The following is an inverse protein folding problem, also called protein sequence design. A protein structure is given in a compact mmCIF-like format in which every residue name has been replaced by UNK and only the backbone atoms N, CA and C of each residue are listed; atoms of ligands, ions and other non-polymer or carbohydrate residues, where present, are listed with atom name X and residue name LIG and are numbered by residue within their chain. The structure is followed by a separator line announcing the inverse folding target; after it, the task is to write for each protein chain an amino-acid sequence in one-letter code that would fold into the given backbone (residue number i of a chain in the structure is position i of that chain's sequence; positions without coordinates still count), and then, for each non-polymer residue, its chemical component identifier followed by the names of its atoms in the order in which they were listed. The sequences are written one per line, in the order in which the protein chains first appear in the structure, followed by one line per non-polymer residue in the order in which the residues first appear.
data_IF_174986299760
#
_entry.id   IF_174986299760
#
_cell.length_a   1.000
_cell.length_b   1.000
_cell.length_c   1.000
_cell.angle_alpha   90.00
_cell.angle_beta   90.00
_cell.angle_gamma   90.00
#
_symmetry.space_group_name_H-M   'P 1'
#
loop_
_entity.id
_entity.type
_entity.pdbx_description
1 polymer ?
#
# COMPACT_ATOMS: atom_id res chain seq x y z
N UNK A 1 3.35 -28.41 9.73
CA UNK A 1 2.43 -27.38 10.09
C UNK A 1 2.22 -26.16 8.50
N UNK A 2 1.28 -25.87 8.65
CA UNK A 2 0.94 -24.60 7.36
C UNK A 2 2.46 -23.84 7.48
N UNK A 3 2.71 -23.77 6.22
CA UNK A 3 3.40 -22.29 6.37
C UNK A 3 2.86 -20.80 6.95
N UNK A 4 3.37 -20.24 7.82
CA UNK A 4 2.73 -18.75 8.01
C UNK A 4 3.52 -18.04 7.20
N UNK A 5 2.80 -16.77 7.42
CA UNK A 5 3.73 -14.89 7.15
C UNK A 5 4.58 -14.44 7.82
N UNK A 6 4.11 -14.95 9.17
CA UNK A 6 5.25 -14.95 10.26
C UNK A 6 6.61 -15.07 10.18
N UNK A 7 6.70 -16.19 9.72
CA UNK A 7 7.78 -17.56 9.89
C UNK A 7 9.09 -16.26 8.23
N UNK A 8 8.35 -15.93 7.41
CA UNK A 8 9.03 -15.19 6.31
C UNK A 8 8.93 -13.65 6.38
N UNK A 9 8.10 -13.14 7.20
CA UNK A 9 8.71 -11.89 7.93
C UNK A 9 10.22 -11.58 8.87
N UNK A 10 10.33 -12.64 9.19
CA UNK A 10 11.43 -12.95 10.18
C UNK A 10 12.75 -12.56 9.48
N UNK A 11 12.83 -13.22 8.38
CA UNK A 11 13.74 -12.66 7.24
C UNK A 11 13.91 -11.38 6.98
N UNK A 12 12.98 -10.94 7.27
CA UNK A 12 12.99 -9.22 6.82
C UNK A 12 13.05 -8.16 8.05
N UNK A 13 13.32 -8.34 9.44
CA UNK A 13 12.73 -7.93 10.41
C UNK A 13 14.70 -7.09 10.82
N UNK A 14 15.26 -8.08 10.48
CA UNK A 14 17.19 -7.70 10.75
C UNK A 14 17.34 -5.88 10.06
N UNK A 15 16.43 -5.82 8.82
CA UNK A 15 16.92 -5.11 8.34
C UNK A 15 15.57 -3.91 8.62
N UNK A 16 15.07 -4.24 8.84
CA UNK A 16 13.84 -2.94 9.87
C UNK A 16 14.04 -2.32 11.04
N UNK A 17 14.63 -3.40 12.43
CA UNK A 17 14.83 -3.01 13.31
C UNK A 17 15.94 -2.86 13.59
N UNK A 18 15.79 -2.13 15.02
CA UNK A 18 15.16 -0.55 15.21
C UNK A 18 14.55 0.34 15.02
N UNK A 19 15.66 0.96 13.52
CA UNK A 19 15.49 2.14 12.60
C UNK A 19 14.25 2.22 12.52
N UNK A 20 13.76 1.41 11.56
CA UNK A 20 12.06 1.81 11.17
C UNK A 20 10.88 1.38 12.01
N UNK A 21 11.21 0.19 12.48
CA UNK A 21 10.01 -0.56 13.66
C UNK A 21 10.71 -0.49 14.60
N UNK A 22 10.02 -0.21 15.97
CA UNK A 22 10.37 -0.34 17.43
C UNK A 22 10.19 -2.35 17.78
N UNK A 23 11.87 -1.97 18.37
CA UNK A 23 11.97 -3.50 18.88
C UNK A 23 10.41 -4.35 19.24
N UNK A 24 9.67 -3.53 20.56
CA UNK A 24 8.24 -3.95 20.83
C UNK A 24 7.12 -4.51 20.08
N UNK A 25 7.67 -3.87 19.03
CA UNK A 25 6.37 -3.91 17.65
C UNK A 25 6.02 -5.18 17.10
N UNK A 26 7.37 -5.92 17.10
CA UNK A 26 8.12 -7.06 16.56
C UNK A 26 7.13 -7.95 16.75
N UNK A 27 6.38 -8.47 17.95
CA UNK A 27 5.35 -9.82 18.42
C UNK A 27 4.47 -9.12 17.94
N UNK A 28 3.66 -8.12 17.78
CA UNK A 28 2.36 -7.80 17.35
C UNK A 28 2.43 -8.25 15.99
N UNK A 29 3.58 -7.72 15.11
CA UNK A 29 3.87 -8.02 14.11
C UNK A 29 3.72 -9.05 13.30
N UNK A 30 4.38 -9.83 14.29
CA UNK A 30 4.11 -11.19 13.76
C UNK A 30 2.88 -12.03 14.37
N UNK A 31 2.30 -11.18 15.42
CA UNK A 31 1.23 -11.98 15.90
C UNK A 31 0.25 -11.74 14.45
N UNK A 32 -0.14 -10.73 13.64
CA UNK A 32 -0.71 -10.69 12.98
C UNK A 32 -0.05 -11.51 11.89
N UNK A 33 0.82 -11.59 11.27
CA UNK A 33 1.28 -11.93 10.49
C UNK A 33 1.02 -13.57 10.22
N UNK A 34 0.62 -14.64 11.66
CA UNK A 34 0.59 -15.56 11.45
C UNK A 34 -1.03 -15.94 11.76
N UNK A 35 -1.68 -14.87 11.28
CA UNK A 35 -3.20 -14.81 11.36
C UNK A 35 -3.44 -14.58 10.11
N UNK A 36 -2.52 -14.42 8.79
CA UNK A 36 -2.47 -13.92 7.40
C UNK A 36 -2.27 -14.72 6.47
N UNK A 37 -2.99 -14.73 5.46
CA UNK A 37 -2.56 -15.04 4.24
C UNK A 37 -1.32 -15.54 3.78
N UNK A 38 -0.72 -16.60 3.53
CA UNK A 38 0.81 -16.49 3.41
C UNK A 38 1.54 -16.11 1.87
N UNK A 39 0.72 -15.15 1.89
CA UNK A 39 1.36 -14.86 0.52
C UNK A 39 2.11 -13.64 0.60
N UNK A 40 3.52 -14.06 0.08
CA UNK A 40 4.78 -13.01 0.38
C UNK A 40 4.51 -12.45 -0.70
N UNK A 41 3.99 -11.17 -0.49
CA UNK A 41 4.05 -9.90 -1.43
C UNK A 41 3.28 -9.09 -0.76
N UNK A 42 4.17 -7.69 -0.45
CA UNK A 42 3.69 -6.63 0.40
C UNK A 42 4.88 -6.08 0.83
N UNK A 43 4.43 -5.12 2.03
CA UNK A 43 4.77 -3.66 2.74
C UNK A 43 4.56 -3.41 4.01
N UNK A 44 5.54 -2.48 4.34
CA UNK A 44 5.52 -1.98 5.71
C UNK A 44 5.46 -0.40 5.39
N UNK A 45 4.20 0.43 6.29
CA UNK A 45 4.21 2.12 6.57
C UNK A 45 5.11 2.13 7.51
N UNK A 46 5.98 2.75 7.66
CA UNK A 46 6.61 3.69 8.90
C UNK A 46 6.56 5.14 8.95
N UNK A 47 6.10 5.48 9.93
CA UNK A 47 6.31 6.99 10.29
C UNK A 47 7.61 7.54 10.57
N UNK A 48 7.69 8.62 9.92
CA UNK A 48 9.42 9.21 9.99
C UNK A 48 9.90 10.14 10.52
N UNK A 49 9.02 11.27 11.27
CA UNK A 49 8.76 12.44 12.02
C UNK A 49 9.37 12.21 13.53
N UNK A 50 8.94 10.78 13.82
CA UNK A 50 8.95 10.34 15.17
C UNK A 50 9.45 9.06 15.66
N UNK A 51 9.81 9.07 16.80
CA UNK A 51 10.32 7.69 17.59
C UNK A 51 9.09 7.12 17.57
N UNK A 52 7.86 7.41 16.53
CA UNK A 52 6.96 6.56 17.07
C UNK A 52 6.98 5.20 16.72
N UNK A 53 6.52 4.25 17.47
CA UNK A 53 6.64 2.75 17.03
C UNK A 53 5.25 2.30 16.33
N UNK A 54 4.98 3.03 15.51
CA UNK A 54 3.64 2.98 14.46
C UNK A 54 4.13 2.47 13.29
N UNK A 55 4.36 0.68 13.31
CA UNK A 55 4.26 0.23 11.46
C UNK A 55 3.18 -0.69 11.20
N UNK A 56 2.75 0.11 10.03
CA UNK A 56 1.38 -0.85 9.41
C UNK A 56 1.79 -1.59 8.39
N UNK A 57 1.18 -2.65 8.45
CA UNK A 57 1.46 -4.14 7.36
C UNK A 57 0.11 -4.06 6.15
N UNK A 58 0.92 -4.41 5.18
CA UNK A 58 0.27 -4.29 3.68
C UNK A 58 0.29 -5.84 3.05
N UNK A 59 -1.00 -6.15 2.08
CA UNK A 59 -0.08 -7.31 1.51
C UNK A 59 -1.10 -6.83 0.26
N UNK A 60 -0.05 -7.45 -0.82
CA UNK A 60 -0.66 -6.84 -2.20
C UNK A 60 -0.87 -8.38 -2.81
N UNK A 61 -1.93 -8.39 -3.43
CA UNK A 61 -2.76 -9.79 -3.90
C UNK A 61 -2.72 -9.34 -5.88
N UNK A 62 -2.76 -10.38 -6.25
CA UNK A 62 -2.43 -10.16 -7.55
C UNK A 62 -3.16 -11.36 -8.33
N UNK A 63 -4.20 -10.74 -8.89
CA UNK A 63 -5.26 -12.11 -9.70
C UNK A 63 -4.67 -13.42 -10.27
N UNK A 64 -3.68 -14.14 -9.83
CA UNK A 64 -3.28 -15.54 -9.88
C UNK A 64 -4.15 -16.86 -9.19
N UNK A 65 -4.22 -18.00 -9.56
CA UNK A 65 -5.69 -18.59 -8.59
C UNK A 65 -4.68 -19.07 -7.26
N UNK A 66 -3.69 -19.54 -6.86
CA UNK A 66 -2.75 -19.61 -6.12
C UNK A 66 -3.13 -18.75 -4.38
N UNK A 67 -2.49 -17.19 -5.15
CA UNK A 67 -2.98 -16.23 -4.26
C UNK A 67 -4.72 -16.38 -3.44
N UNK A 68 -5.17 -16.33 -4.49
CA UNK A 68 -6.78 -16.01 -4.39
C UNK A 68 -7.21 -16.76 -3.49
N UNK A 69 -6.65 -17.87 -3.87
CA UNK A 69 -7.38 -19.24 -2.87
C UNK A 69 -6.81 -19.46 -1.39
N UNK A 70 -5.41 -19.11 -1.13
CA UNK A 70 -5.31 -18.42 -0.13
C UNK A 70 -6.01 -17.75 0.68
N UNK A 71 -6.25 -16.63 0.07
CA UNK A 71 -6.68 -15.65 0.37
C UNK A 71 -8.05 -15.85 0.80
N UNK A 72 -9.06 -16.76 -0.13
CA UNK A 72 -10.14 -17.38 0.54
C UNK A 72 -10.33 -17.96 1.72
N UNK A 73 -9.39 -19.08 1.39
CA UNK A 73 -9.54 -20.08 2.75
C UNK A 73 -9.00 -19.04 3.91
N UNK A 74 -8.13 -17.90 3.63
CA UNK A 74 -8.28 -17.77 4.92
C UNK A 74 -8.98 -16.51 5.80
N UNK A 75 -10.08 -16.28 4.81
CA UNK A 75 -11.21 -15.71 5.45
C UNK A 75 -12.04 -16.73 5.54
N UNK A 76 -12.28 -17.19 4.94
CA UNK A 76 -13.16 -18.29 5.72
C UNK A 76 -12.80 -19.27 7.02
N UNK A 77 -11.72 -19.21 6.93
CA UNK A 77 -10.94 -19.69 8.17
C UNK A 77 -11.64 -18.82 9.57
N UNK A 78 -11.10 -17.52 9.43
CA UNK A 78 -11.59 -16.39 10.30
C UNK A 78 -13.20 -16.24 10.01
N UNK A 79 -13.90 -16.28 9.79
CA UNK A 79 -15.39 -16.23 9.73
C UNK A 79 -16.13 -17.47 10.34
N UNK A 80 -15.31 -18.55 10.16
CA UNK A 80 -15.64 -19.69 10.66
C UNK A 80 -15.52 -19.99 12.40
N UNK A 81 -14.32 -19.27 12.55
CA UNK A 81 -14.01 -19.94 13.84
C UNK A 81 -14.44 -18.06 14.99
N UNK A 82 -14.78 -17.28 14.30
CA UNK A 82 -14.90 -16.43 15.37
C UNK A 82 -16.19 -16.08 15.87
N UNK A 83 -17.49 -17.08 15.66
CA UNK A 83 -18.97 -16.80 16.21
C UNK A 83 -19.41 -15.53 15.91
N UNK A 84 -18.75 -14.31 15.19
CA UNK A 84 -19.47 -13.59 15.09
C UNK A 84 -18.70 -12.78 13.77
N UNK A 85 -19.29 -13.26 12.42
CA UNK A 85 -19.00 -13.08 11.35
C UNK A 85 -19.03 -11.36 10.74
N UNK A 86 -17.82 -10.47 10.99
CA UNK A 86 -18.10 -9.13 10.82
C UNK A 86 -18.73 -9.04 8.93
N UNK A 87 -19.26 -8.39 9.24
CA UNK A 87 -20.22 -8.02 7.63
C UNK A 87 -18.72 -7.42 6.98
N UNK A 88 -17.85 -6.44 7.46
CA UNK A 88 -17.06 -6.51 6.14
C UNK A 88 -16.14 -7.43 5.70
N UNK A 89 -16.41 -8.90 6.36
CA UNK A 89 -15.47 -9.86 6.02
C UNK A 89 -16.69 -10.59 4.87
N UNK A 90 -17.75 -10.93 5.22
CA UNK A 90 -18.78 -11.13 3.63
C UNK A 90 -18.66 -10.47 2.66
N UNK A 91 -18.51 -8.74 2.67
CA UNK A 91 -18.38 -8.09 1.99
C UNK A 91 -17.24 -8.40 1.28
N UNK A 92 -15.72 -8.19 1.66
CA UNK A 92 -14.26 -9.18 1.29
C UNK A 92 -14.68 -10.13 0.47
N UNK A 93 -15.46 -11.17 1.18
CA UNK A 93 -15.57 -12.46 -0.14
C UNK A 93 -16.19 -11.94 -1.16
N UNK A 94 -17.26 -11.33 -1.06
CA UNK A 94 -18.39 -10.88 -2.21
C UNK A 94 -17.41 -10.18 -3.68
N UNK A 95 -16.59 -9.64 -2.69
CA UNK A 95 -15.98 -8.59 -3.72
C UNK A 95 -14.79 -9.97 -4.95
N UNK A 96 -14.35 -10.66 -3.79
CA UNK A 96 -13.38 -11.39 -4.19
C UNK A 96 -13.95 -12.31 -5.09
N UNK A 97 -14.89 -12.71 -5.00
CA UNK A 97 -16.08 -13.78 -5.86
C UNK A 97 -15.83 -13.17 -7.54
N UNK A 98 -16.63 -11.58 -6.90
CA UNK A 98 -16.87 -10.62 -8.12
C UNK A 98 -15.66 -10.57 -9.11
N UNK A 99 -14.39 -10.61 -8.60
CA UNK A 99 -13.01 -9.89 -8.91
C UNK A 99 -12.50 -11.28 -9.95
N UNK A 100 -12.40 -12.31 -9.76
CA UNK A 100 -12.53 -13.14 -10.73
C UNK A 100 -13.28 -13.63 -12.15
N UNK A 101 -14.12 -13.08 -11.54
CA UNK A 101 -15.57 -13.30 -12.60
C UNK A 101 -15.63 -12.35 -13.57
N UNK A 102 -15.94 -10.89 -13.37
CA UNK A 102 -15.96 -9.71 -13.80
C UNK A 102 -15.42 -8.62 -13.56
N UNK A 103 -14.46 -8.51 -12.60
CA UNK A 103 -13.82 -7.17 -12.28
C UNK A 103 -12.29 -7.17 -12.94
N UNK A 104 -12.05 -8.65 -13.60
CA UNK A 104 -10.79 -9.09 -14.26
C UNK A 104 -9.61 -7.78 -14.78
N UNK A 105 -10.34 -6.39 -14.57
CA UNK A 105 -9.77 -5.27 -14.95
C UNK A 105 -8.95 -5.03 -13.65
N UNK A 106 -9.01 -5.50 -12.25
CA UNK A 106 -8.27 -5.05 -11.56
C UNK A 106 -7.13 -6.07 -11.45
N UNK A 107 -5.90 -5.03 -11.26
CA UNK A 107 -4.28 -5.79 -11.72
C UNK A 107 -4.26 -6.05 -10.34
N UNK A 108 -4.45 -5.88 -9.14
CA UNK A 108 -4.13 -6.04 -7.80
C UNK A 108 -5.00 -4.97 -6.81
N UNK A 109 -5.10 -5.70 -5.39
CA UNK A 109 -5.29 -5.12 -3.91
C UNK A 109 -4.34 -5.26 -3.46
N UNK A 110 -4.86 -4.27 -2.31
CA UNK A 110 -4.01 -3.94 -1.51
C UNK A 110 -4.78 -3.97 -0.17
N UNK A 111 -4.37 -5.06 1.06
CA UNK A 111 -4.90 -5.07 1.99
C UNK A 111 -4.21 -4.55 3.17
N UNK A 112 -4.52 -3.70 3.72
CA UNK A 112 -3.59 -2.48 5.08
C UNK A 112 -4.15 -2.81 6.19
N UNK A 113 -3.44 -3.25 7.29
CA UNK A 113 -3.47 -3.71 8.64
C UNK A 113 -3.18 -2.61 9.63
N UNK A 114 -3.61 -2.23 10.41
CA UNK A 114 -3.26 -1.38 11.45
C UNK A 114 -2.94 -2.27 12.50
N UNK A 115 -1.47 -2.60 13.23
CA UNK A 115 -0.91 -2.90 14.35
C UNK A 115 -1.50 -2.27 15.50
N UNK A 116 -2.57 -3.67 16.12
CA UNK A 116 -2.87 -3.32 17.53
C UNK A 116 -2.36 -4.50 18.48
N UNK A 117 -1.47 -4.07 18.70
CA UNK A 117 -1.00 -5.57 20.06
C UNK A 117 -2.19 -5.61 21.02
N UNK A 118 -3.45 -5.39 21.08
CA UNK A 118 -4.64 -5.94 21.87
C UNK A 118 -5.53 -6.55 21.34
N UNK A 119 -5.30 -6.63 20.51
CA UNK A 119 -6.45 -7.40 19.38
C UNK A 119 -6.04 -8.93 19.01
N UNK A 120 -6.76 -9.70 20.37
CA UNK A 120 -7.20 -11.42 19.93
C UNK A 120 -7.87 -11.62 18.18
N UNK A 121 -8.06 -10.89 17.67
CA UNK A 121 -9.07 -11.35 16.51
C UNK A 121 -8.35 -10.53 15.56
N UNK A 122 -8.42 -11.39 14.19
CA UNK A 122 -7.74 -10.72 12.77
C UNK A 122 -8.78 -9.30 12.65
N UNK A 123 -8.03 -8.22 12.75
CA UNK A 123 -8.51 -6.73 12.38
C UNK A 123 -8.86 -7.18 10.89
N UNK A 124 -10.43 -6.25 10.29
CA UNK A 124 -10.69 -6.04 9.06
C UNK A 124 -9.53 -4.89 8.34
N UNK A 125 -9.11 -5.23 7.10
CA UNK A 125 -7.74 -4.53 6.93
C UNK A 125 -8.95 -3.63 5.41
N UNK A 126 -7.80 -2.26 5.58
CA UNK A 126 -8.60 -1.40 4.47
C UNK A 126 -8.16 -1.87 3.22
N UNK A 127 -9.39 -1.85 2.31
CA UNK A 127 -9.17 -2.07 0.71
C UNK A 127 -8.57 -1.64 -0.16
N UNK A 128 -7.69 -1.35 -0.82
CA UNK A 128 -7.22 -1.01 -2.02
C UNK A 128 -7.13 -1.32 -3.60
N UNK A 129 -7.87 -1.00 -4.38
CA UNK A 129 -8.39 -1.86 -5.54
C UNK A 129 -7.88 -1.12 -6.87
N UNK A 130 -6.52 -1.77 -7.63
CA UNK A 130 -6.21 -0.87 -8.87
C UNK A 130 -7.25 -1.00 -9.67
N UNK A 131 -7.11 0.29 -10.15
CA UNK A 131 -7.97 0.74 -11.25
C UNK A 131 -7.46 0.83 -13.14
N UNK A 132 -7.62 0.66 -13.94
CA UNK A 132 -7.21 0.11 -15.31
C UNK A 132 -6.10 1.09 -15.61
N UNK A 133 -5.52 1.26 -16.07
CA UNK A 133 -4.16 2.51 -16.63
C UNK A 133 -4.88 2.91 -18.11
N UNK A 134 -4.68 2.12 -18.60
CA UNK A 134 -4.94 2.04 -20.63
C UNK A 134 -6.35 2.13 -20.72
N UNK A 135 -7.65 2.24 -20.39
CA UNK A 135 -8.59 2.09 -20.15
C UNK A 135 -8.95 3.88 -19.90
N UNK A 136 -9.25 4.13 -21.22
CA UNK A 136 -9.25 5.76 -21.92
C UNK A 136 -10.85 5.26 -22.26
N UNK A 137 -12.26 5.60 -21.69
CA UNK A 137 -12.35 6.91 -20.90
C UNK A 137 -12.70 6.92 -19.46
N UNK A 138 -13.01 7.53 -18.91
CA UNK A 138 -13.05 7.68 -17.44
C UNK A 138 -14.46 7.19 -16.97
N UNK A 139 -15.27 7.12 -17.87
CA UNK A 139 -16.33 6.17 -17.31
C UNK A 139 -16.54 4.59 -17.52
N UNK A 140 -15.49 4.41 -18.27
CA UNK A 140 -15.22 2.43 -18.00
C UNK A 140 -14.47 2.53 -16.34
N UNK A 141 -13.55 2.99 -16.46
CA UNK A 141 -12.93 2.90 -15.08
C UNK A 141 -14.08 3.34 -13.73
N UNK A 142 -14.86 4.35 -13.93
CA UNK A 142 -15.46 4.77 -12.83
C UNK A 142 -17.02 3.80 -12.86
N UNK A 143 -17.02 2.96 -13.84
CA UNK A 143 -17.95 1.91 -13.50
C UNK A 143 -17.53 0.26 -13.03
N UNK A 144 -16.39 0.44 -13.13
CA UNK A 144 -15.22 -0.93 -12.35
C UNK A 144 -15.80 -0.24 -10.88
N UNK A 145 -15.02 0.91 -10.40
CA UNK A 145 -15.03 1.29 -8.81
C UNK A 145 -16.45 1.58 -8.37
N UNK A 146 -17.33 1.78 -9.19
CA UNK A 146 -18.78 1.85 -8.60
C UNK A 146 -19.34 0.52 -8.29
N UNK A 147 -19.01 -0.74 -9.29
CA UNK A 147 -19.33 -2.12 -9.03
C UNK A 147 -18.63 -2.68 -8.00
N UNK A 148 -17.22 -2.29 -7.76
CA UNK A 148 -16.43 -2.69 -6.58
C UNK A 148 -16.80 -2.07 -5.28
N UNK A 149 -17.12 -0.73 -5.19
CA UNK A 149 -17.77 -0.23 -3.74
C UNK A 149 -19.08 -0.65 -3.81
N UNK A 150 -19.79 -0.98 -4.47
CA UNK A 150 -21.07 -1.85 -4.34
C UNK A 150 -21.00 -3.27 -3.29
N UNK A 151 -19.75 -3.63 -3.91
CA UNK A 151 -19.81 -5.05 -3.36
C UNK A 151 -19.24 -4.89 -2.03
N UNK A 152 -18.08 -3.78 -2.04
CA UNK A 152 -17.44 -3.79 -0.35
C UNK A 152 -17.95 -3.01 0.27
N UNK A 153 -19.14 -2.09 -0.13
CA UNK A 153 -20.12 -1.51 0.92
C UNK A 153 -21.11 -1.90 0.46
N UNK A 154 -21.76 -2.01 0.15
CA UNK A 154 -23.28 -2.45 -0.05
C UNK A 154 -23.69 -0.86 -1.06
N UNK A 155 -24.67 -1.25 -2.09
CA UNK A 155 -25.22 -0.04 -3.04
C UNK A 155 -25.81 1.22 -2.60
N UNK A 156 -26.32 1.16 -1.28
CA UNK A 156 -26.59 2.21 -0.30
C UNK A 156 -25.40 2.98 0.81
N UNK A 157 -24.47 1.95 0.87
CA UNK A 157 -23.37 2.00 1.92
C UNK A 157 -22.09 3.53 1.44
N UNK A 158 -22.67 4.03 0.00
CA UNK A 158 -21.45 4.43 -0.10
C UNK A 158 -22.29 5.69 -1.70
N UNK A 159 -23.39 5.66 -1.57
CA UNK A 159 -24.32 6.91 -2.45
C UNK A 159 -24.18 7.83 -2.01
N UNK A 160 -24.09 8.77 -0.58
CA UNK A 160 -23.95 9.65 -0.43
C UNK A 160 -22.63 10.94 -0.60
N UNK A 161 -21.93 9.73 -1.46
CA UNK A 161 -20.20 10.09 -1.90
C UNK A 161 -20.31 9.80 -2.79
N UNK A 162 -21.18 9.59 -3.87
CA UNK A 162 -21.01 9.34 -5.15
C UNK A 162 -21.05 10.47 -6.24
N UNK A 163 -21.72 11.19 -6.25
CA UNK A 163 -21.15 12.49 -7.02
C UNK A 163 -20.15 13.17 -7.06
N UNK A 164 -19.40 12.97 -5.84
CA UNK A 164 -18.53 13.76 -5.54
C UNK A 164 -17.03 12.86 -6.09
N UNK A 165 -17.29 11.24 -6.10
CA UNK A 165 -16.40 10.28 -6.91
C UNK A 165 -16.69 10.66 -7.90
N UNK A 166 -18.08 10.42 -8.99
CA UNK A 166 -18.21 10.83 -10.03
C UNK A 166 -16.87 12.08 -10.64
N UNK A 167 -17.29 13.38 -9.88
CA UNK A 167 -16.78 14.25 -9.91
C UNK A 167 -14.75 14.26 -10.35
N UNK A 168 -14.45 13.84 -9.50
CA UNK A 168 -13.10 13.27 -9.31
C UNK A 168 -12.75 12.51 -10.63
N UNK A 169 -13.48 11.60 -11.11
CA UNK A 169 -13.17 10.76 -12.60
C UNK A 169 -13.33 11.99 -13.32
N UNK A 170 -14.37 13.26 -13.64
CA UNK A 170 -14.53 13.71 -14.61
C UNK A 170 -13.99 15.20 -14.62
N UNK A 171 -13.50 15.31 -13.27
CA UNK A 171 -12.21 16.92 -13.61
C UNK A 171 -10.69 16.09 -13.91
N UNK A 172 -10.77 15.08 -13.64
CA UNK A 172 -8.87 14.19 -14.65
C UNK A 172 -8.71 14.82 -16.02
N UNK A 173 -8.00 15.61 -15.73
CA UNK A 173 -7.04 16.53 -16.99
C UNK A 173 -7.06 15.00 -17.48
N UNK A 174 -6.25 15.68 -19.32
CA UNK A 174 -5.80 14.70 -20.31
C UNK A 174 -4.61 13.82 -20.17
N UNK A 175 -4.80 12.55 -19.73
CA UNK A 175 -3.31 11.47 -19.27
C UNK A 175 -3.07 11.68 -17.52
N UNK A 176 -4.22 12.03 -17.03
CA UNK A 176 -4.78 12.07 -15.44
C UNK A 176 -5.42 11.02 -14.96
N UNK A 177 -5.42 9.80 -14.78
CA UNK A 177 -6.16 9.27 -14.07
C UNK A 177 -6.21 8.65 -12.70
N UNK A 178 -7.19 8.57 -12.21
CA UNK A 178 -7.55 7.54 -10.85
C UNK A 178 -7.06 6.25 -10.66
N UNK A 179 -5.78 5.71 -10.37
CA UNK A 179 -5.54 4.61 -10.07
C UNK A 179 -5.63 3.50 -9.31
N UNK A 180 -6.28 3.97 -8.15
CA UNK A 180 -6.58 3.46 -6.83
C UNK A 180 -8.07 3.78 -5.99
N UNK A 181 -8.92 2.83 -5.91
CA UNK A 181 -9.63 3.61 -4.88
C UNK A 181 -9.58 2.54 -3.37
N UNK A 182 -9.56 3.28 -2.19
CA UNK A 182 -9.29 2.88 -0.99
C UNK A 182 -10.51 2.88 -0.29
N UNK A 183 -10.94 1.53 0.53
CA UNK A 183 -12.25 1.01 1.68
C UNK A 183 -11.24 1.28 2.67
N UNK A 184 -11.46 2.02 3.76
CA UNK A 184 -11.35 2.02 5.26
C UNK A 184 -12.24 1.00 6.75
N UNK A 185 -12.49 -0.12 5.66
CA UNK A 185 -13.32 -1.24 6.51
C UNK A 185 -12.75 -1.26 8.20
N UNK A 186 -11.65 -1.23 8.57
CA UNK A 186 -10.82 -1.21 9.33
C UNK A 186 -11.62 0.23 10.45
N UNK A 187 -11.76 1.15 9.68
CA UNK A 187 -12.08 2.30 10.70
C UNK A 187 -13.59 3.09 10.05
N UNK A 188 -14.31 3.34 10.95
CA UNK A 188 -15.41 4.13 10.66
C UNK A 188 -15.13 5.68 10.14
N UNK A 189 -14.90 5.22 9.07
CA UNK A 189 -14.08 6.57 8.24
C UNK A 189 -15.54 6.87 7.11
N UNK A 190 -15.71 8.17 6.85
CA UNK A 190 -17.03 8.43 6.08
C UNK A 190 -16.18 8.88 4.61
N UNK A 191 -15.37 8.44 3.98
CA UNK A 191 -14.57 8.83 3.11
C UNK A 191 -14.07 7.44 2.06
N UNK A 192 -13.15 7.85 1.12
CA UNK A 192 -12.94 6.74 0.35
C UNK A 192 -12.04 7.64 -0.05
N UNK A 193 -10.99 6.90 -0.06
CA UNK A 193 -9.37 7.48 -0.71
C UNK A 193 -9.10 6.91 -1.75
N UNK A 194 -9.01 8.31 -2.73
CA UNK A 194 -8.90 8.62 -4.32
C UNK A 194 -7.46 8.54 -4.48
N UNK A 195 -6.72 8.03 -5.15
CA UNK A 195 -5.03 8.39 -5.33
C UNK A 195 -5.34 8.72 -7.03
N UNK A 196 -4.83 9.72 -7.30
CA UNK A 196 -4.71 10.45 -8.86
C UNK A 196 -3.08 10.58 -9.47
N UNK A 197 -2.70 9.62 -10.48
CA UNK A 197 -1.71 9.73 -10.56
C UNK A 197 -1.39 10.80 -11.96
N UNK A 198 -0.21 11.33 -12.40
CA UNK A 198 0.27 12.35 -13.42
C UNK A 198 -0.09 13.57 -13.27
N UNK A 199 -0.94 14.04 -11.89
CA UNK A 199 -1.30 15.13 -11.43
C UNK A 199 -0.14 15.98 -11.72
N UNK A 200 0.93 16.72 -13.07
CA UNK A 200 1.63 17.91 -12.91
C UNK A 200 1.25 18.93 -11.51
N UNK A 201 2.72 19.90 -11.06
CA UNK A 201 2.47 20.88 -10.46
C UNK A 201 1.16 22.03 -10.65
N UNK A 202 1.41 22.18 -12.01
CA UNK A 202 0.46 23.41 -12.69
C UNK A 202 -1.32 22.87 -12.92
N UNK A 203 -1.62 21.54 -12.96
CA UNK A 203 -2.69 21.22 -13.12
C UNK A 203 -3.55 20.47 -11.43
N UNK A 204 -2.55 20.67 -10.33
CA UNK A 204 -2.96 20.25 -8.97
C UNK A 204 -3.83 21.32 -8.37
N UNK A 205 -4.00 22.63 -8.42
CA UNK A 205 -4.89 23.58 -8.11
C UNK A 205 -6.33 23.74 -8.60
N UNK A 206 -5.68 23.47 -10.22
CA UNK A 206 -7.24 23.33 -11.07
C UNK A 206 -8.34 22.36 -10.74
N UNK A 207 -7.28 21.33 -10.44
CA UNK A 207 -8.03 19.78 -10.87
C UNK A 207 -9.34 19.43 -8.94
N UNK A 208 -8.23 20.65 -7.93
CA UNK A 208 -8.86 20.57 -6.69
C UNK A 208 -9.82 21.27 -6.60
N UNK A 209 -9.72 22.47 -7.09
CA UNK A 209 -10.98 23.24 -7.12
C UNK A 209 -12.17 23.16 -7.80
N UNK A 210 -11.79 22.09 -8.90
CA UNK A 210 -13.11 21.71 -9.66
C UNK A 210 -13.50 20.17 -9.32
N UNK A 211 -13.09 19.66 -8.12
CA UNK A 211 -13.58 18.50 -7.12
C UNK A 211 -14.15 19.25 -6.03
N UNK A 212 -14.40 20.66 -6.01
CA UNK A 212 -14.95 20.95 -4.99
C UNK A 212 -14.28 21.28 -3.47
N UNK A 213 -12.94 20.97 -3.66
CA UNK A 213 -12.13 21.44 -2.53
C UNK A 213 -11.38 22.97 -2.15
N UNK A 214 -11.94 23.09 -0.73
CA UNK A 214 -11.99 25.15 -0.28
C UNK A 214 -10.89 25.23 0.09
N UNK A 215 -10.04 24.78 0.70
CA UNK A 215 -8.72 24.70 1.33
C UNK A 215 -7.62 25.90 0.43
N UNK A 216 -6.89 26.33 1.39
CA UNK A 216 -5.84 27.27 1.32
C UNK A 216 -4.96 27.05 -0.09
N UNK A 217 -4.50 27.40 -1.17
CA UNK A 217 -3.90 26.53 -2.17
C UNK A 217 -2.49 26.67 -2.26
N UNK A 218 -1.87 28.01 -2.23
CA UNK A 218 -0.66 28.71 -2.48
C UNK A 218 0.66 27.82 -1.79
N UNK A 219 0.54 27.27 -0.61
CA UNK A 219 1.44 26.21 -0.13
C UNK A 219 1.76 24.77 -0.22
N UNK A 220 0.53 24.36 -0.34
CA UNK A 220 0.76 23.23 -1.26
C UNK A 220 0.57 22.98 -3.04
N UNK A 221 0.52 24.10 -3.34
CA UNK A 221 0.93 23.78 -4.76
C UNK A 221 2.46 24.48 -4.60
N UNK A 222 3.30 25.45 -3.38
CA UNK A 222 4.85 25.52 -3.13
C UNK A 222 5.38 24.50 -3.06
N UNK A 223 4.69 23.23 -1.78
CA UNK A 223 5.12 22.07 -1.61
C UNK A 223 5.60 21.11 -2.77
N UNK A 224 3.75 21.09 -3.70
CA UNK A 224 3.84 20.24 -4.57
C UNK A 224 5.46 20.26 -5.81
N UNK A 225 5.59 21.55 -6.31
CA UNK A 225 6.51 21.82 -6.80
C UNK A 225 8.08 21.87 -6.22
N UNK A 226 8.55 21.69 -5.00
CA UNK A 226 9.49 21.31 -4.81
C UNK A 226 9.41 19.54 -4.45
N UNK A 227 8.62 19.34 -4.02
CA UNK A 227 8.42 17.84 -3.91
C UNK A 227 8.78 16.88 -5.29
N UNK A 228 8.01 17.53 -6.61
CA UNK A 228 7.99 17.01 -7.88
C UNK A 228 9.68 17.53 -8.72
N UNK A 229 10.16 18.22 -8.02
CA UNK A 229 11.87 18.53 -8.32
C UNK A 229 12.65 17.58 -7.66
N UNK A 230 12.33 17.02 -6.64
CA UNK A 230 13.16 15.86 -6.02
C UNK A 230 12.89 14.47 -6.41
N UNK A 231 11.38 13.90 -6.86
CA UNK A 231 11.26 13.16 -7.36
C UNK A 231 10.74 12.83 -8.57
N UNK A 232 10.63 11.54 -9.53
CA UNK A 232 10.44 11.20 -11.01
C UNK A 232 8.72 11.09 -10.54
N UNK A 233 7.71 10.74 -10.00
CA UNK A 233 6.38 10.98 -9.93
C UNK A 233 5.93 11.83 -8.34
N UNK A 234 4.79 11.94 -8.61
CA UNK A 234 3.69 12.20 -7.85
C UNK A 234 2.89 11.57 -8.02
N UNK A 235 1.74 10.52 -6.77
CA UNK A 235 0.25 10.56 -6.33
C UNK A 235 -0.40 11.29 -5.76
N UNK A 236 -1.43 11.92 -5.69
CA UNK A 236 -2.09 12.52 -4.78
C UNK A 236 -3.29 11.35 -4.35
N UNK A 237 -3.39 11.46 -3.00
CA UNK A 237 -4.32 11.26 -2.00
C UNK A 237 -5.41 12.06 -1.24
N UNK A 238 -6.56 11.59 -2.08
CA UNK A 238 -7.69 12.53 -1.52
C UNK A 238 -8.30 11.54 -0.53
N UNK A 239 -9.37 12.39 0.84
CA UNK A 239 -10.60 11.63 0.72
C UNK A 239 -11.87 12.08 0.68
N UNK A 240 -12.29 11.02 0.10
CA UNK A 240 -13.99 11.95 -0.45
C UNK A 240 -15.06 10.54 -0.15
N UNK A 241 -15.92 11.90 0.69
CA UNK A 241 -16.76 11.26 1.25
C UNK A 241 -17.99 12.43 0.43
N UNK A 242 -19.37 12.63 1.51
CA UNK A 242 -20.06 13.87 1.36
C UNK A 242 -19.30 15.10 1.21
N UNK A 243 -17.84 15.53 1.73
CA UNK A 243 -17.52 16.67 0.88
C UNK A 243 -15.60 15.76 0.15
N UNK A 244 -14.80 16.67 -0.05
CA UNK A 244 -13.77 16.32 -0.36
C UNK A 244 -12.69 16.82 0.69
N UNK A 245 -12.36 15.81 1.69
CA UNK A 245 -11.83 16.31 2.73
C UNK A 245 -10.34 17.25 2.65
N UNK A 246 -10.34 17.86 3.37
CA UNK A 246 -9.02 19.18 3.63
C UNK A 246 -7.25 18.46 3.20
N UNK A 247 -7.11 17.22 3.94
CA UNK A 247 -6.10 16.51 3.86
C UNK A 247 -5.83 16.13 2.73
N UNK A 248 -4.77 16.50 2.20
CA UNK A 248 -4.02 15.86 0.71
C UNK A 248 -2.72 15.17 1.18
N UNK A 249 -2.49 13.84 0.76
CA UNK A 249 -1.34 13.02 0.36
C UNK A 249 -0.58 13.24 -0.89
N UNK A 250 1.09 13.11 -0.69
CA UNK A 250 1.83 13.37 -1.75
C UNK A 250 2.77 12.06 -1.85
N UNK A 251 2.42 10.93 -2.34
CA UNK A 251 2.90 9.83 -2.76
C UNK A 251 4.44 10.29 -4.14
N UNK A 252 5.89 10.58 -3.09
CA UNK A 252 7.21 10.89 -3.98
C UNK A 252 7.65 9.14 -4.49
N UNK A 253 7.68 9.37 -5.69
CA UNK A 253 8.39 8.08 -5.98
C UNK A 253 9.37 7.95 -6.82
N UNK A 254 10.63 7.93 -6.50
CA UNK A 254 11.48 7.81 -7.12
C UNK A 254 11.65 6.15 -8.23
N UNK A 255 11.97 5.91 -9.26
CA UNK A 255 11.92 4.83 -10.04
C UNK A 255 13.02 4.04 -9.84
N UNK A 256 14.25 4.42 -10.05
CA UNK A 256 15.29 3.63 -9.47
C UNK A 256 15.39 3.65 -8.19
N UNK A 257 15.81 2.30 -7.37
CA UNK A 257 16.57 2.28 -5.90
C UNK A 257 17.48 3.25 -5.49
N UNK A 258 17.59 3.21 -3.82
CA UNK A 258 18.53 4.40 -3.41
C UNK A 258 20.05 3.76 -4.21
N UNK A 259 20.34 2.32 -4.28
CA UNK A 259 22.58 1.83 -4.48
C UNK A 259 22.13 2.60 -6.31
N UNK A 260 21.17 2.76 -7.14
CA UNK A 260 21.51 3.10 -8.30
C UNK A 260 20.63 5.27 -8.59
N UNK A 261 20.04 5.57 -7.57
CA UNK A 261 19.61 6.76 -7.41
C UNK A 261 19.79 7.69 -6.52
N UNK A 262 21.19 8.34 -6.76
CA UNK A 262 21.77 9.78 -5.52
C UNK A 262 20.35 10.64 -5.06
N UNK A 263 19.28 10.80 -6.23
CA UNK A 263 18.11 11.71 -5.44
C UNK A 263 17.58 10.83 -4.23
N UNK A 264 17.74 10.11 -3.86
CA UNK A 264 17.04 9.38 -2.37
C UNK A 264 17.47 9.69 -1.76
N UNK A 265 18.74 10.17 -1.40
CA UNK A 265 19.98 10.82 -0.22
C UNK A 265 19.21 12.33 -0.57
N UNK A 266 19.22 13.29 -1.25
CA UNK A 266 19.06 14.38 -1.65
C UNK A 266 17.44 14.60 -1.08
N UNK A 267 16.27 13.77 -1.48
CA UNK A 267 15.02 14.00 -1.01
C UNK A 267 15.07 13.71 0.79
N UNK A 268 15.96 12.73 1.10
CA UNK A 268 15.37 11.84 2.56
C UNK A 268 16.45 13.47 3.19
N UNK A 269 17.49 14.15 2.81
CA UNK A 269 17.99 15.05 3.28
C UNK A 269 17.14 16.50 3.85
N UNK A 270 16.39 16.61 2.58
CA UNK A 270 14.92 17.71 2.78
C UNK A 270 14.60 17.13 3.74
N UNK A 271 13.92 15.79 3.89
CA UNK A 271 12.69 15.50 4.88
C UNK A 271 13.34 16.12 6.48
N UNK A 272 14.66 15.72 6.19
CA UNK A 272 15.45 15.76 7.64
C UNK A 272 15.55 16.60 7.82
N UNK A 273 16.02 18.31 7.22
CA UNK A 273 16.10 19.85 7.27
C UNK A 273 14.77 20.19 7.59
N UNK A 274 13.88 19.43 7.36
CA UNK A 274 12.09 20.04 7.55
C UNK A 274 11.86 19.32 8.85
N UNK A 275 12.50 18.75 9.50
CA UNK A 275 12.32 17.57 10.49
C UNK A 275 10.98 16.69 10.29
N UNK A 276 10.96 16.07 9.33
CA UNK A 276 10.01 14.99 8.67
C UNK A 276 11.08 13.50 8.95
N UNK A 277 11.59 13.32 8.69
CA UNK A 277 12.12 12.52 8.88
C UNK A 277 13.66 12.73 9.68
N UNK A 278 13.55 11.38 10.74
CA UNK A 278 14.49 11.13 11.79
C UNK A 278 15.83 10.67 11.30
N UNK A 279 16.91 11.32 11.30
CA UNK A 279 18.60 11.16 10.36
C UNK A 279 18.55 9.54 10.31
N UNK A 280 18.55 8.54 11.57
CA UNK A 280 18.59 7.14 11.98
C UNK A 280 17.41 6.75 10.99
N UNK A 281 16.32 7.02 10.74
CA UNK A 281 15.69 6.48 9.86
C UNK A 281 15.63 6.63 8.30
N UNK A 282 16.39 7.89 7.95
CA UNK A 282 16.88 7.94 6.49
C UNK A 282 17.94 7.22 6.03
N UNK A 283 18.84 7.09 6.90
CA UNK A 283 19.98 5.96 6.94
C UNK A 283 19.39 4.45 7.18
N UNK A 284 18.38 4.23 7.70
CA UNK A 284 17.97 2.96 7.48
C UNK A 284 17.07 2.22 5.91
N UNK A 285 16.34 3.80 5.47
CA UNK A 285 15.74 3.62 4.24
C UNK A 285 16.93 3.69 3.13
N UNK A 286 17.70 4.14 3.35
CA UNK A 286 19.14 3.95 1.85
C UNK A 286 19.36 2.67 2.11
N UNK A 287 19.14 2.04 3.26
CA UNK A 287 20.11 0.65 3.27
C UNK A 287 18.73 -0.55 3.38
N UNK A 288 17.68 0.10 3.51
CA UNK A 288 16.38 -0.94 3.22
C UNK A 288 16.55 -1.89 1.78
N UNK A 289 16.54 -1.32 0.44
CA UNK A 289 16.66 -2.20 -1.08
C UNK A 289 17.59 -2.84 -0.84
N UNK A 290 17.57 -4.02 -1.67
CA UNK A 290 18.48 -5.10 -1.72
C UNK A 290 17.43 -6.56 -1.73
N UNK A 291 18.50 -7.61 -1.79
CA UNK A 291 18.02 -9.39 -1.60
C UNK A 291 18.11 -9.75 -0.78
N UNK A 292 17.29 -10.72 -0.26
CA UNK A 292 17.89 -11.19 0.99
C UNK A 292 17.53 -12.92 0.16
N UNK A 293 18.54 -13.48 0.79
CA UNK A 293 18.50 -15.05 -0.33
C UNK A 293 19.05 -15.90 1.23
N UNK A 294 19.02 -17.48 0.82
CA UNK A 294 19.66 -18.42 1.84
C UNK A 294 20.98 -18.47 1.88
N UNK A 295 21.81 -17.13 1.28
CA UNK A 295 22.94 -17.44 1.67
C UNK A 295 23.14 -16.25 2.37
N UNK A 296 22.52 -15.29 2.84
CA UNK A 296 22.40 -14.01 3.43
C UNK A 296 21.75 -13.46 4.24
N UNK A 297 20.98 -14.34 4.53
CA UNK A 297 19.39 -14.25 5.78
C UNK A 297 20.49 -14.23 6.88
N UNK A 298 19.92 -13.06 7.85
CA UNK A 298 20.48 -13.48 9.11
C UNK A 298 19.90 -14.09 10.16
N UNK A 299 18.74 -14.74 9.21
CA UNK A 299 18.01 -15.96 10.40
C UNK A 299 18.10 -17.16 9.39
N UNK A 300 17.04 -18.06 10.31
CA UNK A 300 17.05 -19.43 9.67
C UNK A 300 15.70 -19.36 8.32
N UNK A 301 16.33 -19.82 7.06
CA UNK A 301 15.25 -20.07 5.97
C UNK A 301 14.04 -20.53 6.36
N UNK A 302 13.19 -20.27 6.01
CA UNK A 302 12.13 -21.13 6.72
C UNK A 302 11.66 -22.38 5.85
N UNK A 303 11.26 -23.43 6.66
CA UNK A 303 11.73 -24.75 6.44
C UNK A 303 10.32 -24.98 4.99
N UNK A 304 9.33 -24.17 4.65
CA UNK A 304 8.30 -24.57 3.43
C UNK A 304 8.76 -24.04 2.49
N UNK A 305 9.69 -22.58 2.36
CA UNK A 305 10.70 -21.96 1.87
C UNK A 305 11.80 -23.48 1.08
N UNK A 306 12.23 -23.81 2.05
CA UNK A 306 13.13 -24.59 1.66
C UNK A 306 12.67 -26.08 0.81
N UNK A 307 11.30 -26.63 1.69
CA UNK A 307 10.66 -27.57 1.14
C UNK A 307 10.01 -26.99 -0.69
N UNK A 308 10.03 -26.16 -0.82
CA UNK A 308 9.42 -25.46 -2.11
C UNK A 308 10.22 -25.83 -3.10
N UNK A 309 11.46 -25.24 -2.34
CA UNK A 309 12.82 -24.87 -3.36
C UNK A 309 13.31 -26.59 -3.63
N UNK A 310 12.75 -26.93 -2.95
CA UNK A 310 13.22 -28.81 -3.54
C UNK A 310 12.52 -29.29 -4.57
N UNK A 311 10.95 -28.57 -4.97
CA UNK A 311 10.59 -28.80 -6.13
C UNK A 311 10.80 -27.99 -7.31
N UNK A 312 11.87 -27.36 -6.65
CA UNK A 312 11.61 -26.15 -8.27
C UNK A 312 12.98 -27.23 -9.02
N UNK A 313 13.08 -26.73 -10.52
CA UNK A 313 14.13 -26.90 -10.90
C UNK A 313 15.71 -26.46 -10.79
N UNK A 314 16.67 -27.15 -10.57
CA UNK A 314 18.06 -26.88 -9.86
C UNK A 314 18.26 -25.52 -10.54
N UNK A 315 18.33 -25.05 -11.87
CA UNK A 315 18.94 -23.85 -12.05
C UNK A 315 17.72 -22.56 -11.44
N UNK A 316 16.40 -23.26 -10.07
CA UNK A 316 15.93 -21.91 -9.75
C UNK A 316 15.95 -21.95 -8.09
N UNK A 317 15.83 -20.02 -7.74
CA UNK A 317 16.59 -20.16 -6.64
C UNK A 317 15.70 -19.08 -5.74
N UNK A 318 15.24 -19.38 -4.35
CA UNK A 318 14.71 -17.93 -3.93
C UNK A 318 15.22 -17.00 -3.47
N UNK A 319 14.29 -16.08 -3.38
CA UNK A 319 14.75 -14.88 -2.88
C UNK A 319 13.53 -14.16 -2.34
N UNK A 320 13.60 -12.92 -1.35
CA UNK A 320 13.10 -11.82 -1.16
C UNK A 320 13.91 -10.59 -1.82
N UNK A 321 12.82 -10.06 -2.56
CA UNK A 321 13.36 -8.41 -3.19
C UNK A 321 13.20 -7.51 -2.41
N UNK A 322 14.00 -6.76 -2.14
CA UNK A 322 13.19 -5.73 -0.92
C UNK A 322 13.33 -4.51 -2.02
N UNK A 323 12.26 -3.27 -1.48
CA UNK A 323 12.60 -1.97 -2.21
C UNK A 323 11.72 -1.08 -1.18
N UNK A 324 12.34 0.44 -1.57
CA UNK A 324 11.71 1.73 -1.02
C UNK A 324 10.99 1.69 -1.83
N UNK A 325 9.01 1.85 -1.90
CA UNK A 325 8.11 2.12 -2.72
C UNK A 325 8.00 3.72 -2.83
N UNK A 326 7.92 4.13 -2.08
CA UNK A 326 7.72 5.57 -1.84
C UNK A 326 7.63 6.21 -0.61
N UNK A 327 8.02 7.58 -0.82
CA UNK A 327 7.58 8.41 0.24
C UNK A 327 6.34 8.97 0.60
N UNK A 328 5.63 8.74 1.46
CA UNK A 328 4.06 9.79 1.12
C UNK A 328 4.32 11.44 1.99
N UNK A 329 3.95 12.10 1.56
CA UNK A 329 4.41 13.62 2.44
C UNK A 329 2.36 13.74 2.75
N UNK A 330 2.07 13.51 3.73
CA UNK A 330 0.73 14.45 4.27
C UNK A 330 0.47 16.14 4.40
N UNK A 331 -0.06 16.61 3.80
CA UNK A 331 -0.21 17.97 4.26
C UNK A 331 -1.61 17.63 4.65
N UNK A 332 -2.09 18.23 5.87
CA UNK A 332 -3.21 19.29 6.15
C UNK A 332 -3.25 20.56 6.40
N UNK A 333 -1.81 21.40 7.01
CA UNK A 333 -1.75 22.79 7.21
C UNK A 333 -0.60 23.52 6.64
N UNK A 334 -0.36 24.44 6.42
CA UNK A 334 1.51 24.89 6.22
C UNK A 334 2.19 24.04 7.46
N UNK A 335 1.61 24.19 8.67
CA UNK A 335 2.43 24.13 9.61
C UNK A 335 2.26 22.37 10.39
N UNK A 336 1.66 22.00 9.51
CA UNK A 336 1.05 20.28 9.73
C UNK A 336 1.86 19.11 8.69
N UNK A 337 2.49 19.35 8.69
CA UNK A 337 3.17 18.32 7.79
C UNK A 337 3.68 16.73 7.91
N UNK A 338 3.45 15.59 8.00
CA UNK A 338 3.70 14.08 8.18
C UNK A 338 4.73 13.41 6.99
N UNK A 339 5.90 12.76 7.32
CA UNK A 339 5.92 11.79 6.28
C UNK A 339 5.79 10.38 6.45
N UNK A 340 5.85 9.05 5.77
CA UNK A 340 5.68 7.83 5.91
C UNK A 340 6.39 7.30 5.18
N UNK A 341 7.13 6.07 5.12
CA UNK A 341 7.83 5.78 4.44
C UNK A 341 6.76 4.07 3.89
N UNK A 342 6.85 3.69 2.51
CA UNK A 342 6.32 3.03 2.25
C UNK A 342 7.52 1.82 1.90
N UNK A 343 7.53 0.51 2.88
CA UNK A 343 8.55 -0.37 2.04
C UNK A 343 7.77 -1.52 1.71
N UNK A 344 8.23 -1.72 0.38
CA UNK A 344 7.82 -3.18 -0.40
C UNK A 344 8.66 -4.39 -0.38
N UNK A 345 8.22 -5.61 0.15
CA UNK A 345 8.94 -7.02 -0.56
C UNK A 345 8.05 -7.52 -1.10
N UNK A 346 8.71 -8.55 -2.08
CA UNK A 346 8.00 -9.82 -2.97
C UNK A 346 9.03 -10.88 -2.41
N UNK A 347 8.61 -12.31 -2.65
CA UNK A 347 9.33 -13.34 -3.16
C UNK A 347 9.40 -13.61 -4.40
N UNK A 348 10.61 -14.05 -4.85
CA UNK A 348 10.64 -14.77 -6.11
C UNK A 348 11.45 -15.44 -6.30
N UNK A 349 11.64 -16.35 -7.35
CA UNK A 349 12.14 -17.44 -8.13
C UNK A 349 13.06 -16.99 -9.03
N UNK A 350 14.17 -16.82 -8.79
CA UNK A 350 14.73 -15.95 -10.11
C UNK A 350 15.63 -17.71 -11.03
N UNK A 351 15.60 -17.60 -12.20
CA UNK A 351 16.31 -18.67 -13.05
C UNK A 351 17.64 -18.23 -13.57
N UNK A 352 18.41 -19.06 -13.07
CA UNK A 352 20.27 -18.77 -13.44
C UNK A 352 20.39 -18.80 -14.70
N UNK A 353 19.76 -18.72 -15.99
CA UNK A 353 19.83 -18.44 -16.95
C UNK A 353 20.40 -17.06 -17.76
N UNK A 354 21.13 -16.71 -17.55
CA UNK A 354 21.44 -15.32 -18.11
C UNK A 354 20.49 -15.19 -19.61
N UNK A 355 19.69 -14.27 -19.96
CA UNK A 355 19.44 -13.83 -21.30
C UNK A 355 20.91 -14.27 -22.33
N UNK A 356 21.03 -15.57 -22.95
CA UNK A 356 22.27 -15.17 -23.84
C UNK A 356 21.70 -14.66 -25.22
#
# INVERSE_FOLDING_TARGET
MPSTLAESIELLLPDLVPKLVAPDRVLGLKGLADRLAPILRGGFECRLNFNTAQVDFQQCIVPNENELALLQEQISAVTSEDGVTHAGWLQLQDFLAQWQLSLHAIGDIWLEYDIDDSSVFLPLPSIFFGLPQEVSPAIETYAIATQSLDLLLGSSGWHEWQDNLEQCFRACPNGVFISHIGVMLSRNSPALRVNVKRLQPDLLIPYLQEIGWQEQTKELEALMIQLFGLVDRLTVCLDVGQIVYPQIGLECILVQQPPDETRWAIFLDYLVERGLCLPEKQEALLSWPGQTNPLNAKVSWPSDLIAASLLQPRDRFTIFDRRLSHIKVVWRSPDSLEAKAYLWFEHQWLSGKSKQ
#
